data_IF_523224948867
#
_entry.id   IF_523224948867
#
_cell.length_a   1.000
_cell.length_b   1.000
_cell.length_c   1.000
_cell.angle_alpha   90.00
_cell.angle_beta   90.00
_cell.angle_gamma   90.00
#
_symmetry.space_group_name_H-M   'P 1'
#
loop_
_entity.id
_entity.type
_entity.pdbx_description
1 polymer ?
#
# COMPACT_ATOMS: atom_id res chain seq x y z
N UNK A 1 -18.21 -5.99 9.11
CA UNK A 1 -16.94 -5.09 9.60
C UNK A 1 -15.74 -5.28 8.40
N UNK A 2 -15.10 -4.27 8.12
CA UNK A 2 -14.02 -4.73 6.70
C UNK A 2 -13.23 -6.25 6.88
N UNK A 3 -12.88 -6.54 7.92
CA UNK A 3 -11.89 -8.00 7.92
C UNK A 3 -12.98 -9.04 7.52
N UNK A 4 -14.16 -8.72 7.78
CA UNK A 4 -15.22 -10.20 7.02
C UNK A 4 -15.51 -9.69 6.12
N UNK A 5 -15.48 -8.68 5.27
CA UNK A 5 -15.58 -8.26 3.59
C UNK A 5 -14.30 -8.30 3.01
N UNK A 6 -13.67 -7.98 3.58
CA UNK A 6 -11.75 -8.95 3.02
C UNK A 6 -11.89 -9.81 2.75
N UNK A 7 -12.18 -10.50 4.02
CA UNK A 7 -11.99 -12.26 3.68
C UNK A 7 -13.30 -12.77 2.76
N UNK A 8 -14.26 -12.25 3.12
CA UNK A 8 -15.20 -12.96 2.04
C UNK A 8 -14.58 -12.91 0.58
N UNK A 9 -14.05 -11.37 0.04
CA UNK A 9 -13.79 -10.97 -1.20
C UNK A 9 -12.89 -11.31 -2.00
N UNK A 10 -12.25 -11.89 -0.63
CA UNK A 10 -10.57 -12.12 -1.32
C UNK A 10 -9.93 -13.91 -0.91
N UNK A 11 -11.15 -14.33 -0.60
CA UNK A 11 -10.82 -15.96 -0.04
C UNK A 11 -10.53 -16.85 -1.07
N UNK A 12 -11.29 -16.85 -1.47
CA UNK A 12 -12.14 -17.65 -2.80
C UNK A 12 -11.76 -17.10 -4.44
N UNK A 13 -11.80 -18.03 -5.04
CA UNK A 13 -11.68 -17.86 -6.88
C UNK A 13 -13.44 -18.05 -7.31
N UNK A 14 -13.63 -17.12 -8.34
CA UNK A 14 -15.09 -17.22 -8.63
C UNK A 14 -15.72 -18.27 -8.95
N UNK A 15 -16.82 -18.77 -8.18
CA UNK A 15 -17.39 -19.82 -8.48
C UNK A 15 -17.39 -21.22 -8.06
N UNK A 16 -16.02 -20.56 -6.34
CA UNK A 16 -15.79 -22.04 -5.84
C UNK A 16 -16.53 -21.29 -4.62
N UNK A 17 -16.73 -22.96 -3.55
CA UNK A 17 -17.06 -22.69 -2.34
C UNK A 17 -16.43 -22.21 -1.37
N UNK A 18 -16.50 -21.08 -0.61
CA UNK A 18 -15.78 -21.01 0.96
C UNK A 18 -16.14 -21.64 1.68
N UNK A 19 -15.36 -22.61 2.27
CA UNK A 19 -15.32 -23.02 3.88
C UNK A 19 -14.84 -21.75 4.72
N UNK A 20 -15.67 -21.56 5.58
CA UNK A 20 -15.65 -20.75 6.53
C UNK A 20 -14.09 -20.91 7.81
N UNK A 21 -13.63 -19.98 7.32
CA UNK A 21 -11.90 -20.45 8.58
C UNK A 21 -11.93 -19.04 9.87
N UNK A 22 -11.92 -19.43 11.08
CA UNK A 22 -11.78 -18.64 11.74
C UNK A 22 -10.53 -17.88 11.88
N UNK A 23 -9.27 -19.06 11.58
CA UNK A 23 -7.86 -18.29 11.64
C UNK A 23 -7.80 -17.67 10.54
N UNK A 24 -8.07 -17.75 9.55
CA UNK A 24 -7.65 -16.31 8.40
C UNK A 24 -8.53 -15.35 8.40
N UNK A 25 -9.66 -15.26 9.21
CA UNK A 25 -10.17 -14.28 9.34
C UNK A 25 -9.64 -13.05 10.42
N UNK A 26 -9.19 -14.22 11.64
CA UNK A 26 -7.99 -13.91 12.60
C UNK A 26 -6.60 -13.32 12.25
N UNK A 27 -6.12 -13.70 10.92
CA UNK A 27 -5.13 -13.14 9.70
C UNK A 27 -5.30 -12.07 9.31
N UNK A 28 -6.78 -11.66 9.00
CA UNK A 28 -7.38 -10.20 8.62
C UNK A 28 -7.18 -9.46 9.17
N UNK A 29 -7.52 -9.70 10.80
CA UNK A 29 -7.45 -8.13 11.91
C UNK A 29 -6.07 -8.18 12.13
N UNK A 30 -5.11 -8.96 11.88
CA UNK A 30 -3.59 -8.78 11.78
C UNK A 30 -3.12 -8.12 11.02
N UNK A 31 -3.42 -8.40 9.68
CA UNK A 31 -3.09 -7.39 8.69
C UNK A 31 -4.17 -5.90 8.65
N UNK A 32 -4.99 -5.75 9.12
CA UNK A 32 -5.84 -4.24 9.54
C UNK A 32 -5.11 -3.62 10.74
N UNK A 33 -4.83 -4.67 11.53
CA UNK A 33 -4.06 -3.30 12.95
C UNK A 33 -2.66 -3.38 12.40
N UNK A 34 -1.73 -4.08 11.07
CA UNK A 34 -0.63 -3.61 11.06
C UNK A 34 -0.97 -2.53 9.91
N UNK A 35 -1.84 -2.49 8.83
CA UNK A 35 -1.79 -1.19 8.46
C UNK A 35 -2.15 0.38 9.34
N UNK A 36 -2.82 -0.25 9.71
CA UNK A 36 -3.38 0.71 10.99
C UNK A 36 -2.11 1.38 11.49
N UNK A 37 -1.40 0.61 12.37
CA UNK A 37 -0.01 1.10 12.83
C UNK A 37 0.94 1.63 11.95
N UNK A 38 1.53 1.52 10.76
CA UNK A 38 2.11 1.73 9.78
C UNK A 38 1.50 2.52 9.19
N UNK A 39 0.24 3.16 9.51
CA UNK A 39 -0.52 4.58 8.72
C UNK A 39 -0.45 5.89 10.15
N UNK A 40 -0.56 5.02 11.33
CA UNK A 40 -0.30 6.10 12.09
C UNK A 40 1.43 6.41 12.34
N UNK A 41 2.33 5.53 12.01
CA UNK A 41 3.76 5.99 11.94
C UNK A 41 4.06 6.77 11.27
N UNK A 42 3.44 6.83 9.53
CA UNK A 42 3.30 7.68 8.88
C UNK A 42 2.68 8.93 8.89
N UNK A 43 1.61 9.22 9.46
CA UNK A 43 0.61 10.37 9.70
C UNK A 43 1.29 10.97 10.93
N UNK A 44 2.21 10.55 11.89
CA UNK A 44 2.92 10.97 12.97
C UNK A 44 4.28 12.30 12.24
N UNK A 45 4.56 11.56 11.41
CA UNK A 45 5.96 12.38 10.71
C UNK A 45 5.82 12.82 9.27
N UNK A 46 4.27 13.10 8.79
CA UNK A 46 3.99 14.02 7.96
C UNK A 46 3.01 15.36 8.01
N UNK A 47 2.98 15.83 9.23
CA UNK A 47 1.76 17.05 9.57
C UNK A 47 2.01 18.24 8.69
N UNK A 48 3.51 18.22 8.27
CA UNK A 48 4.13 19.60 8.30
C UNK A 48 4.31 19.96 6.50
N UNK A 49 3.79 18.48 6.11
CA UNK A 49 3.75 18.55 4.34
C UNK A 49 2.49 19.13 3.54
N UNK A 50 2.47 20.05 2.86
CA UNK A 50 1.73 20.89 1.97
C UNK A 50 1.41 20.26 0.90
N UNK A 51 2.38 19.62 0.00
CA UNK A 51 2.75 19.24 -1.61
C UNK A 51 3.27 18.40 -1.40
N UNK A 52 2.75 17.33 -2.79
CA UNK A 52 3.32 16.21 -2.95
C UNK A 52 4.81 16.36 -3.75
N UNK A 53 6.04 16.19 -3.45
CA UNK A 53 6.81 16.31 -4.55
C UNK A 53 8.11 15.13 -4.86
N UNK A 54 7.53 14.28 -5.63
CA UNK A 54 8.28 13.10 -6.16
C UNK A 54 10.00 13.48 -6.61
N UNK A 55 10.55 14.27 -6.48
CA UNK A 55 11.77 15.02 -6.95
C UNK A 55 13.06 14.55 -5.62
N UNK A 56 14.16 14.42 -6.02
CA UNK A 56 15.30 14.43 -5.20
C UNK A 56 15.40 12.97 -4.78
N UNK A 57 14.53 12.20 -5.46
CA UNK A 57 14.29 10.75 -4.94
C UNK A 57 15.64 10.15 -4.37
N UNK A 58 16.04 9.21 -3.21
CA UNK A 58 16.65 8.35 -2.20
C UNK A 58 16.70 6.87 -3.08
N UNK A 59 17.43 6.04 -2.53
CA UNK A 59 17.39 4.71 -3.16
C UNK A 59 16.03 3.94 -2.71
N UNK A 60 16.16 4.40 -1.51
CA UNK A 60 14.82 3.59 -0.68
C UNK A 60 13.02 4.08 -1.51
N UNK A 61 13.20 5.30 -1.86
CA UNK A 61 11.94 5.76 -2.26
C UNK A 61 12.18 5.74 -3.79
N UNK A 62 13.05 5.59 -4.62
CA UNK A 62 12.92 4.61 -5.90
C UNK A 62 12.39 3.47 -5.65
N UNK A 63 12.88 2.70 -5.06
CA UNK A 63 12.78 0.99 -4.69
C UNK A 63 11.16 0.91 -4.38
N UNK A 64 10.87 1.59 -3.49
CA UNK A 64 9.11 1.46 -2.98
C UNK A 64 8.56 1.71 -4.66
N UNK A 65 8.84 3.36 -4.72
CA UNK A 65 7.66 3.34 -5.88
C UNK A 65 7.90 2.47 -7.18
N UNK A 66 9.41 1.50 -7.41
CA UNK A 66 9.09 0.71 -8.22
C UNK A 66 7.91 -0.54 -8.21
N UNK A 67 7.99 -1.20 -7.10
CA UNK A 67 6.90 -1.65 -6.45
C UNK A 67 5.72 -1.47 -6.26
N UNK A 68 5.58 -0.50 -5.42
CA UNK A 68 4.06 0.15 -6.06
C UNK A 68 3.70 0.09 -7.29
N UNK A 69 4.56 0.39 -8.54
CA UNK A 69 4.07 1.13 -9.83
C UNK A 69 3.80 -0.68 -10.29
N UNK A 70 4.84 -1.31 -10.23
CA UNK A 70 4.57 -3.18 -10.68
C UNK A 70 2.72 -3.50 -9.85
N UNK A 71 2.59 -3.19 -8.64
CA UNK A 71 1.57 -3.52 -7.87
C UNK A 71 0.39 -2.95 -8.48
N UNK A 72 0.33 -1.79 -8.76
CA UNK A 72 -0.62 -0.98 -9.41
C UNK A 72 -1.34 -1.75 -10.45
N UNK A 73 -0.20 -1.78 -11.57
CA UNK A 73 0.03 -2.66 -13.39
C UNK A 73 -0.49 -3.96 -12.51
N UNK A 74 -0.61 -4.86 -11.86
CA UNK A 74 -0.79 -6.23 -11.42
C UNK A 74 -2.43 -6.23 -10.90
N UNK A 75 -2.38 -5.46 -9.45
CA UNK A 75 -3.95 -5.11 -9.16
C UNK A 75 -4.65 -4.30 -10.47
N UNK A 76 -4.47 -3.63 -11.03
CA UNK A 76 -5.68 -3.29 -11.86
C UNK A 76 -5.60 -4.21 -12.98
N UNK A 77 -5.03 -5.10 -13.70
CA UNK A 77 -5.48 -6.60 -14.20
C UNK A 77 -6.37 -7.24 -13.88
N UNK A 78 -6.30 -7.76 -12.20
CA UNK A 78 -7.16 -8.53 -11.93
C UNK A 78 -8.39 -8.19 -11.44
N UNK A 79 -8.10 -6.86 -11.30
CA UNK A 79 -10.08 -6.23 -10.89
C UNK A 79 -10.49 -6.27 -12.03
N UNK A 80 -9.91 -6.04 -13.66
CA UNK A 80 -10.70 -6.50 -14.49
C UNK A 80 -10.65 -7.90 -15.05
N UNK A 81 -10.51 -8.63 -14.66
CA UNK A 81 -11.17 -10.25 -14.65
C UNK A 81 -11.29 -10.34 -13.54
N UNK A 82 -11.78 -9.90 -12.61
CA UNK A 82 -12.61 -10.35 -11.26
C UNK A 82 -11.55 -11.18 -10.54
N UNK A 83 -10.40 -11.37 -10.66
CA UNK A 83 -9.90 -12.07 -9.86
C UNK A 83 -9.23 -11.37 -8.33
N UNK A 84 -10.26 -11.22 -7.45
CA UNK A 84 -10.33 -10.87 -5.97
C UNK A 84 -8.95 -11.38 -5.32
N UNK A 85 -8.57 -12.47 -5.41
CA UNK A 85 -7.62 -13.34 -4.53
C UNK A 85 -6.76 -13.03 -5.16
N UNK A 86 -6.06 -13.00 -6.25
CA UNK A 86 -4.81 -12.37 -6.82
C UNK A 86 -4.45 -10.82 -6.15
N UNK A 87 -6.03 -10.06 -6.90
CA UNK A 87 -5.69 -8.68 -5.86
C UNK A 87 -5.55 -9.21 -4.51
N UNK A 88 -5.77 -9.52 -3.55
CA UNK A 88 -5.52 -9.85 -2.12
C UNK A 88 -3.89 -10.08 -2.28
N UNK A 89 -3.57 -11.44 -2.66
CA UNK A 89 -2.14 -11.67 -2.78
C UNK A 89 -0.84 -10.76 -3.00
N UNK A 90 -1.33 -9.77 -4.13
CA UNK A 90 -0.74 -8.66 -4.36
C UNK A 90 -0.46 -7.38 -3.40
N UNK A 91 -1.20 -7.16 -2.87
CA UNK A 91 -1.88 -6.06 -2.25
C UNK A 91 -1.00 -6.24 -0.40
N UNK A 92 -1.47 -7.60 -0.19
CA UNK A 92 -1.01 -8.38 1.42
C UNK A 92 0.30 -8.33 1.20
N UNK A 93 1.25 -9.02 0.40
CA UNK A 93 2.67 -9.16 0.35
C UNK A 93 2.97 -7.85 0.17
N UNK A 94 2.96 -6.82 -1.05
CA UNK A 94 3.45 -5.65 -1.21
C UNK A 94 3.16 -4.24 0.30
N UNK A 95 2.07 -4.70 0.92
CA UNK A 95 1.59 -3.96 2.42
C UNK A 95 2.56 -4.13 3.49
N UNK A 96 2.17 -5.77 3.70
CA UNK A 96 2.89 -6.28 4.43
C UNK A 96 4.71 -6.26 4.52
N UNK A 97 5.34 -6.90 3.59
CA UNK A 97 6.77 -7.15 3.37
C UNK A 97 7.20 -6.08 2.94
N UNK A 98 7.00 -5.45 1.60
CA UNK A 98 7.67 -4.26 0.80
C UNK A 98 7.90 -2.89 2.05
N UNK A 99 5.86 -2.58 2.20
CA UNK A 99 5.97 -1.36 2.79
C UNK A 99 6.00 -1.60 4.26
N UNK A 100 5.29 -2.31 4.86
CA UNK A 100 5.62 -1.88 6.57
C UNK A 100 6.98 -2.84 7.08
N UNK A 101 7.64 -3.95 6.45
CA UNK A 101 8.60 -4.10 7.46
C UNK A 101 10.10 -3.60 6.41
N UNK A 102 10.32 -3.50 5.05
CA UNK A 102 10.79 -3.05 4.65
C UNK A 102 11.18 -1.64 4.50
N UNK A 103 10.23 -0.77 3.39
CA UNK A 103 10.45 0.79 3.50
C UNK A 103 10.09 1.44 4.88
N UNK A 104 9.70 1.64 5.32
CA UNK A 104 9.14 2.00 6.41
C UNK A 104 10.03 2.02 7.53
N UNK A 105 10.84 1.10 7.50
CA UNK A 105 12.14 0.73 8.23
C UNK A 105 13.37 1.74 7.74
N UNK A 106 13.41 1.55 6.39
CA UNK A 106 14.82 2.31 5.61
C UNK A 106 14.05 3.79 5.90
N UNK A 107 12.85 4.34 5.62
CA UNK A 107 12.57 5.58 5.66
C UNK A 107 12.95 6.21 7.01
N UNK A 108 13.18 5.63 8.25
CA UNK A 108 13.47 6.22 9.65
C UNK A 108 14.74 6.87 9.31
N UNK A 109 15.38 6.66 8.21
CA UNK A 109 16.99 7.09 8.41
C UNK A 109 16.67 8.09 7.68
N UNK A 110 15.45 8.76 6.91
CA UNK A 110 15.90 9.93 6.45
C UNK A 110 14.13 10.39 6.59
N UNK A 111 13.77 10.45 7.42
CA UNK A 111 12.37 10.83 8.34
C UNK A 111 12.07 12.05 7.73
N UNK A 112 13.37 13.22 7.97
CA UNK A 112 13.04 14.85 7.37
C UNK A 112 12.97 15.39 6.66
N UNK A 113 13.50 14.41 5.90
CA UNK A 113 13.72 14.65 4.54
C UNK A 113 12.09 14.83 3.65
N UNK A 114 12.20 15.98 2.65
CA UNK A 114 10.61 16.01 1.77
C UNK A 114 10.52 15.27 1.20
N UNK A 115 11.54 14.51 0.57
CA UNK A 115 11.31 13.50 -0.64
C UNK A 115 10.96 12.20 -0.27
N UNK A 116 11.52 11.78 0.90
CA UNK A 116 11.12 10.92 1.91
C UNK A 116 9.55 10.88 2.19
N UNK A 117 9.31 11.96 2.96
CA UNK A 117 7.86 12.43 3.56
C UNK A 117 6.79 12.73 2.24
N UNK A 118 7.30 12.55 1.00
CA UNK A 118 6.34 12.92 0.01
C UNK A 118 5.99 11.22 -0.63
N UNK A 119 6.60 10.57 -0.36
CA UNK A 119 6.81 9.13 -1.36
C UNK A 119 6.08 8.49 -0.21
N UNK A 120 5.98 8.54 1.34
CA UNK A 120 5.55 7.74 2.13
C UNK A 120 4.27 8.03 2.17
N UNK A 121 3.43 9.25 1.82
CA UNK A 121 2.02 10.36 1.48
C UNK A 121 1.51 9.60 -0.05
N UNK A 122 2.16 9.50 -0.85
CA UNK A 122 1.92 9.13 -1.79
C UNK A 122 2.01 7.72 -1.87
N UNK A 123 2.81 6.67 -1.51
CA UNK A 123 2.46 5.00 -1.12
C UNK A 123 1.27 4.96 -0.27
N UNK A 124 0.92 5.61 0.57
CA UNK A 124 -0.11 5.39 1.41
C UNK A 124 -1.05 5.26 0.99
N UNK A 125 -1.41 6.60 0.49
CA UNK A 125 -2.54 7.21 -0.33
C UNK A 125 -2.83 6.13 -1.41
N UNK A 126 -1.98 5.61 -2.54
CA UNK A 126 -2.59 4.44 -3.54
C UNK A 126 -2.49 3.09 -2.68
N UNK A 127 -2.25 2.62 -1.64
CA UNK A 127 -2.53 1.50 -0.28
C UNK A 127 -4.15 1.84 -0.56
N UNK A 128 -4.65 3.19 0.11
CA UNK A 128 -5.60 3.28 0.52
C UNK A 128 -6.52 3.37 -0.91
N UNK A 129 -6.33 3.78 -1.51
CA UNK A 129 -7.51 3.65 -2.43
C UNK A 129 -7.29 2.27 -3.51
N UNK A 130 -6.34 1.63 -3.30
CA UNK A 130 -6.52 0.20 -3.71
C UNK A 130 -7.20 -0.91 -2.88
N UNK A 131 -7.33 -0.66 -1.24
CA UNK A 131 -7.74 -1.49 -0.74
C UNK A 131 -9.20 -1.19 -0.46
N UNK A 132 -9.68 0.27 -0.84
CA UNK A 132 -11.02 0.62 -0.53
C UNK A 132 -11.92 0.12 -1.01
N UNK A 133 -12.10 -0.72 -1.84
CA UNK A 133 -13.32 -1.69 -2.43
C UNK A 133 -13.69 -2.96 -1.19
N UNK A 134 -11.98 -3.06 -0.75
CA UNK A 134 -12.87 -4.36 0.39
C UNK A 134 -12.77 -3.62 1.62
N UNK A 135 -11.93 -2.66 1.78
CA UNK A 135 -11.99 -2.33 3.33
C UNK A 135 -12.37 -0.91 3.40
N UNK A 136 -13.53 -0.42 3.54
CA UNK A 136 -13.97 0.83 3.04
C UNK A 136 -13.62 1.56 4.29
N UNK A 137 -14.49 1.20 5.69
CA UNK A 137 -14.36 1.74 6.80
C UNK A 137 -13.00 2.03 7.36
N UNK A 138 -11.91 1.19 7.47
CA UNK A 138 -10.34 1.53 7.91
C UNK A 138 -9.76 2.65 7.08
N UNK A 139 -9.89 2.67 5.49
CA UNK A 139 -9.31 3.42 4.80
C UNK A 139 -10.02 4.74 4.70
N UNK A 140 -10.83 4.55 4.56
CA UNK A 140 -11.58 5.78 4.69
C UNK A 140 -11.06 6.57 5.84
N UNK A 141 -11.32 6.13 7.30
CA UNK A 141 -10.81 6.13 8.43
C UNK A 141 -9.28 6.99 8.55
N UNK A 142 -8.36 6.34 7.87
CA UNK A 142 -6.94 6.47 7.47
C UNK A 142 -6.90 7.35 6.81
N UNK A 143 -7.63 8.09 5.40
CA UNK A 143 -7.49 8.66 4.44
C UNK A 143 -7.78 10.34 5.51
N UNK A 144 -8.52 10.46 5.74
CA UNK A 144 -9.11 11.89 6.53
C UNK A 144 -8.17 12.18 7.15
N UNK A 145 -7.37 11.46 7.85
CA UNK A 145 -6.22 12.45 8.48
C UNK A 145 -5.03 13.06 7.67
N UNK A 146 -4.72 12.38 6.13
CA UNK A 146 -3.39 12.83 4.90
C UNK A 146 -3.74 13.97 5.06
N UNK A 147 -2.73 14.85 4.91
CA UNK A 147 -2.49 16.20 4.93
C UNK A 147 -2.41 16.71 3.66
N UNK A 148 -2.07 16.40 2.36
CA UNK A 148 -2.52 16.15 1.18
C UNK A 148 -3.40 14.81 0.43
N UNK A 149 -4.58 15.83 0.04
CA UNK A 149 -5.57 13.99 -0.41
C UNK A 149 -6.68 15.17 -1.31
N UNK A 150 -7.00 14.30 -2.03
CA UNK A 150 -8.49 14.58 -2.45
C UNK A 150 -9.68 14.70 -1.60
N UNK A 151 -10.95 15.32 -1.69
CA UNK A 151 -11.91 15.65 -0.91
C UNK A 151 -12.72 14.47 0.04
N UNK A 152 -12.75 13.21 -0.86
CA UNK A 152 -13.27 12.06 -0.37
C UNK A 152 -12.34 10.78 -1.32
N UNK A 153 -12.34 10.05 -0.86
CA UNK A 153 -11.79 8.36 -1.27
C UNK A 153 -12.04 7.62 -2.14
N UNK A 154 -14.11 7.84 -1.83
CA UNK A 154 -14.81 7.30 -2.74
C UNK A 154 -14.66 7.58 -4.51
N UNK A 155 -14.38 8.99 -4.46
CA UNK A 155 -14.53 10.02 -5.52
C UNK A 155 -13.41 10.28 -6.56
N UNK A 156 -12.04 9.74 -5.59
CA UNK A 156 -10.98 9.88 -5.93
C UNK A 156 -10.73 9.28 -7.10
N UNK A 157 -9.52 9.72 -7.70
CA UNK A 157 -8.82 8.97 -8.94
C UNK A 157 -8.28 7.63 -8.70
N UNK A 158 -8.49 6.86 -9.16
CA UNK A 158 -7.22 5.10 -9.32
C UNK A 158 -6.30 5.01 -9.35
N UNK A 159 -5.17 4.79 -8.55
CA UNK A 159 -3.82 5.23 -8.92
C UNK A 159 -3.47 4.54 -10.36
N UNK A 160 -3.03 5.08 -10.94
CA UNK A 160 -2.69 4.72 -12.52
C UNK A 160 -0.94 3.95 -12.59
N UNK A 161 -0.46 2.95 -13.29
CA UNK A 161 0.61 2.79 -13.90
C UNK A 161 1.80 3.65 -14.21
N UNK A 162 2.50 4.19 -13.70
CA UNK A 162 3.78 5.13 -14.89
C UNK A 162 5.05 5.20 -15.05
N UNK A 163 5.34 5.04 -15.86
CA UNK A 163 6.61 4.30 -16.52
C UNK A 163 8.12 5.16 -15.88
N UNK A 164 7.51 6.16 -15.75
CA UNK A 164 8.85 7.38 -15.22
C UNK A 164 8.94 6.79 -13.45
N UNK A 165 8.14 5.99 -13.19
CA UNK A 165 8.35 5.63 -11.81
C UNK A 165 9.17 4.02 -11.67
N UNK A 166 9.27 3.65 -12.41
CA UNK A 166 9.93 2.44 -12.88
C UNK A 166 11.67 2.60 -12.68
N UNK A 167 12.43 2.85 -11.96
CA UNK A 167 13.20 3.00 -11.14
C UNK A 167 14.79 1.44 -11.28
N UNK A 168 14.80 1.03 -12.38
CA UNK A 168 15.16 -0.57 -12.23
C UNK A 168 16.32 -0.81 -11.70
N UNK A 169 17.78 0.48 -12.02
CA UNK A 169 19.11 -0.24 -11.30
C UNK A 169 18.82 0.42 -9.54
N UNK A 170 17.87 1.11 -9.27
CA UNK A 170 18.25 1.32 -7.90
C UNK A 170 17.61 0.03 -7.22
N UNK A 171 16.19 0.10 -7.97
CA UNK A 171 15.23 -1.03 -7.02
C UNK A 171 16.37 -2.23 -6.89
N UNK A 172 17.01 -3.09 -8.06
CA UNK A 172 17.68 -4.52 -7.69
C UNK A 172 18.66 -4.08 -6.61
N UNK A 173 19.33 -2.64 -6.73
CA UNK A 173 20.77 -2.42 -5.56
C UNK A 173 19.98 -2.85 -4.09
N UNK A 174 18.31 -2.04 -3.94
CA UNK A 174 17.93 -2.61 -2.69
C UNK A 174 17.66 -3.21 -2.65
N UNK A 175 16.84 -4.70 -3.64
CA UNK A 175 16.62 -5.83 -2.95
C UNK A 175 17.94 -6.55 -2.52
N UNK A 176 18.80 -6.56 -3.69
CA UNK A 176 20.21 -7.40 -3.27
C UNK A 176 20.57 -6.84 -1.23
N UNK A 177 20.32 -5.72 -1.18
CA UNK A 177 20.53 -5.80 0.28
C UNK A 177 19.80 -6.51 0.81
N UNK A 178 18.21 -6.31 0.58
CA UNK A 178 16.96 -7.02 1.90
C UNK A 178 17.47 -8.55 2.03
N UNK A 179 17.85 -9.10 0.18
CA UNK A 179 18.02 -10.70 0.52
C UNK A 179 19.41 -10.91 1.37
N UNK A 180 20.44 -9.90 1.61
CA UNK A 180 21.38 -10.01 2.18
C UNK A 180 20.96 -10.13 4.00
N UNK A 181 20.18 -9.47 4.32
CA UNK A 181 20.20 -9.62 6.12
C UNK A 181 18.79 -10.71 6.28
#
# INVERSE_FOLDING_TARGET
>A
TDALRYYLTTSTAPGMDLRFDEEKLKSTWNFINKLWNASRFVLMNIEDVKEIKLDNLNKSDKWILTKLNNVIKDVTKYMDRFEFNNVNSVLYSFIWNDFCDNYIEMAKFSITEENTKSTLIYTLTCILKMLHQFMPYVTDAIYEYLPVKDENIMISSYPVYEEKMIFTDESTQVEEIIDFV
#
